data_IF_212974784730
#
_entry.id   IF_212974784730
#
_cell.length_a   1.000
_cell.length_b   1.000
_cell.length_c   1.000
_cell.angle_alpha   90.00
_cell.angle_beta   90.00
_cell.angle_gamma   90.00
#
_symmetry.space_group_name_H-M   'P 1'
#
loop_
_entity.id
_entity.type
_entity.pdbx_description
1 polymer ?
#
# COMPACT_ATOMS: atom_id res chain seq x y z
N UNK A 1 24.57 24.44 -5.90
CA UNK A 1 24.41 25.00 -4.77
C UNK A 1 25.47 25.66 -3.99
N UNK A 2 26.07 26.22 -4.39
CA UNK A 2 27.77 26.21 -4.07
C UNK A 2 27.91 27.17 -2.98
N UNK A 3 27.26 28.01 -2.50
CA UNK A 3 27.44 28.63 -0.89
C UNK A 3 26.72 28.47 0.25
N UNK A 4 25.55 27.20 -0.14
CA UNK A 4 24.73 26.61 0.56
C UNK A 4 25.30 25.25 0.63
N UNK A 5 25.86 24.30 -0.03
CA UNK A 5 26.97 23.39 0.02
C UNK A 5 28.16 23.83 1.44
N UNK A 6 28.75 25.05 1.05
CA UNK A 6 29.89 25.16 1.61
C UNK A 6 29.46 25.38 3.41
N UNK A 7 28.43 25.00 3.61
CA UNK A 7 28.52 25.72 5.36
C UNK A 7 27.43 24.76 5.98
N UNK A 8 27.56 25.10 7.12
CA UNK A 8 26.84 24.45 8.32
C UNK A 8 24.92 25.19 8.83
N UNK A 9 24.05 24.55 8.80
CA UNK A 9 22.95 25.30 8.39
C UNK A 9 22.58 26.55 9.61
N UNK A 10 23.61 26.29 10.90
CA UNK A 10 23.71 27.30 11.65
C UNK A 10 24.05 28.80 11.67
N UNK A 11 25.67 29.48 10.84
CA UNK A 11 25.76 30.09 10.63
C UNK A 11 25.99 30.30 9.46
N UNK A 12 25.12 31.18 8.73
CA UNK A 12 24.91 31.88 7.29
C UNK A 12 26.22 32.91 7.14
N UNK A 13 26.81 32.71 6.66
CA UNK A 13 28.19 33.72 6.18
C UNK A 13 27.29 33.72 4.37
N UNK A 14 27.48 35.28 4.41
CA UNK A 14 27.32 35.88 2.75
C UNK A 14 27.93 35.79 2.49
N UNK A 15 28.16 35.82 1.11
CA UNK A 15 28.99 35.35 0.10
C UNK A 15 29.72 37.05 -0.07
N UNK A 16 31.49 37.06 -0.69
CA UNK A 16 32.05 37.90 -0.70
C UNK A 16 31.78 38.79 -1.97
N UNK A 17 31.99 37.83 -2.96
CA UNK A 17 31.57 38.14 -4.55
C UNK A 17 33.13 37.77 -4.82
N UNK A 18 33.65 37.27 -4.37
CA UNK A 18 35.61 36.99 -4.88
C UNK A 18 35.87 35.37 -4.58
N UNK A 19 36.00 34.87 -5.50
CA UNK A 19 37.11 33.94 -5.73
C UNK A 19 38.26 34.04 -6.22
N UNK A 20 39.41 34.72 -5.36
CA UNK A 20 40.31 35.13 -5.20
C UNK A 20 41.48 34.23 -6.22
N UNK A 21 41.49 32.05 -5.73
CA UNK A 21 42.19 31.48 -6.15
C UNK A 21 41.64 30.89 -6.87
N UNK A 22 40.42 30.81 -7.60
CA UNK A 22 39.61 29.93 -8.68
C UNK A 22 39.63 28.52 -8.27
N UNK A 23 38.94 28.68 -6.97
CA UNK A 23 38.81 27.12 -6.82
C UNK A 23 37.12 26.81 -6.40
N UNK A 24 36.43 27.84 -6.81
CA UNK A 24 34.53 27.21 -6.72
C UNK A 24 34.20 28.13 -5.69
N UNK A 25 35.19 28.04 -4.09
CA UNK A 25 34.52 28.71 -3.39
C UNK A 25 34.81 30.15 -2.73
N UNK A 26 33.72 30.51 -2.40
CA UNK A 26 34.05 32.50 -2.11
C UNK A 26 35.31 32.20 -0.91
N UNK A 27 35.77 33.77 -0.90
CA UNK A 27 36.98 33.66 -0.27
C UNK A 27 36.28 34.26 1.49
N UNK A 28 35.05 34.78 1.24
CA UNK A 28 34.33 34.68 2.56
C UNK A 28 34.76 33.61 3.19
N UNK A 29 34.59 32.18 2.54
CA UNK A 29 34.41 30.82 3.23
C UNK A 29 35.89 30.56 3.72
N UNK A 30 36.51 30.69 2.72
CA UNK A 30 38.18 30.64 2.90
C UNK A 30 38.90 31.02 3.91
N UNK A 31 38.31 31.90 4.52
CA UNK A 31 38.61 32.49 5.71
C UNK A 31 40.17 33.59 5.79
N UNK A 32 40.52 34.57 6.29
CA UNK A 32 41.74 35.72 5.68
C UNK A 32 42.78 35.09 5.83
N UNK A 33 43.17 34.26 7.07
CA UNK A 33 44.14 33.51 7.68
C UNK A 33 43.95 31.81 8.18
N UNK A 34 43.33 31.17 7.42
CA UNK A 34 42.86 29.59 7.72
C UNK A 34 41.96 29.71 8.88
N UNK A 35 40.81 30.34 9.35
CA UNK A 35 39.90 30.19 9.92
C UNK A 35 38.75 30.43 9.28
N UNK A 36 38.59 29.99 8.00
CA UNK A 36 37.24 29.42 7.08
C UNK A 36 36.43 28.91 7.77
N UNK A 37 35.38 28.47 7.32
CA UNK A 37 34.52 27.47 7.93
C UNK A 37 34.79 26.29 6.40
N UNK A 38 35.53 25.18 7.52
CA UNK A 38 36.08 23.84 6.81
C UNK A 38 34.76 23.18 6.14
N UNK A 39 34.82 23.28 4.71
CA UNK A 39 33.65 23.20 4.04
C UNK A 39 33.60 21.33 4.35
N UNK A 40 32.24 21.26 4.18
CA UNK A 40 31.64 20.17 4.48
C UNK A 40 31.98 19.12 3.60
N UNK A 41 32.13 17.92 3.22
CA UNK A 41 31.99 16.69 3.22
C UNK A 41 31.29 15.60 3.19
N UNK A 42 30.40 15.45 3.01
CA UNK A 42 29.38 14.30 3.94
C UNK A 42 30.00 12.85 3.41
N UNK A 43 30.02 12.75 2.87
CA UNK A 43 30.43 11.20 2.03
C UNK A 43 31.82 10.77 2.46
N UNK A 44 33.01 11.47 2.53
CA UNK A 44 34.22 11.71 3.27
C UNK A 44 34.41 9.73 3.51
N UNK A 45 33.90 9.18 4.81
CA UNK A 45 33.63 8.30 5.54
C UNK A 45 32.83 6.99 4.77
N UNK A 46 32.57 7.19 3.66
CA UNK A 46 31.66 6.19 2.79
C UNK A 46 32.24 5.63 1.99
N UNK A 47 33.12 5.61 1.49
CA UNK A 47 34.30 4.63 0.78
C UNK A 47 34.26 5.22 -0.91
N UNK A 48 33.27 5.64 -1.30
CA UNK A 48 33.65 6.50 -2.84
C UNK A 48 34.57 7.48 -2.41
N UNK A 49 35.15 7.85 -3.62
CA UNK A 49 36.82 8.85 -3.41
C UNK A 49 35.98 10.03 -2.99
N UNK A 50 35.20 10.16 -2.42
CA UNK A 50 35.10 11.34 -1.48
C UNK A 50 36.10 12.66 -1.67
N UNK A 51 36.25 12.78 -2.68
CA UNK A 51 37.40 14.02 -2.23
C UNK A 51 37.32 15.48 -3.28
N UNK A 52 36.09 15.27 -3.48
CA UNK A 52 35.35 16.92 -3.35
C UNK A 52 34.48 16.92 -2.23
N UNK A 53 34.59 17.93 -1.70
CA UNK A 53 34.06 19.04 -0.58
C UNK A 53 32.74 19.55 -1.57
N UNK A 54 31.40 19.07 -0.77
CA UNK A 54 29.98 19.28 -1.35
C UNK A 54 29.76 20.14 -2.35
N UNK A 55 30.59 21.39 -2.07
CA UNK A 55 30.43 22.82 -2.61
C UNK A 55 30.70 22.51 -3.99
N UNK A 56 31.58 21.33 -4.52
CA UNK A 56 31.79 21.21 -6.08
C UNK A 56 31.40 19.77 -6.30
N UNK A 57 30.50 19.20 -5.29
CA UNK A 57 30.05 18.01 -5.66
C UNK A 57 28.56 17.96 -6.58
N UNK A 58 28.01 17.25 -6.63
CA UNK A 58 26.56 17.63 -7.72
C UNK A 58 25.88 16.71 -6.69
N UNK A 59 26.24 15.87 -6.45
CA UNK A 59 25.25 14.31 -5.95
C UNK A 59 25.80 14.57 -4.37
N UNK A 60 25.99 15.06 -3.16
CA UNK A 60 27.06 15.05 -2.27
C UNK A 60 26.39 13.95 -1.24
N UNK A 61 25.99 13.40 -1.02
CA UNK A 61 25.24 12.10 0.00
C UNK A 61 25.80 10.78 -1.21
N UNK A 62 25.97 10.78 -2.29
CA UNK A 62 26.12 9.65 -3.24
C UNK A 62 25.22 8.49 -3.97
N UNK A 63 24.06 9.08 -3.18
CA UNK A 63 22.77 8.35 -3.61
C UNK A 63 21.70 8.59 -5.29
N UNK A 64 22.30 9.15 -5.92
CA UNK A 64 22.56 9.69 -7.86
C UNK A 64 21.91 10.40 -7.57
N UNK A 65 21.16 10.51 -6.47
CA UNK A 65 19.74 12.10 -7.32
C UNK A 65 20.80 12.88 -7.36
N UNK A 66 20.55 14.17 -7.54
CA UNK A 66 21.38 15.36 -7.46
C UNK A 66 20.95 16.33 -6.55
N UNK A 67 22.05 16.88 -5.93
CA UNK A 67 21.49 18.12 -5.30
C UNK A 67 20.93 19.37 -5.53
N UNK A 68 20.83 19.29 -6.94
CA UNK A 68 19.89 20.56 -7.42
C UNK A 68 18.03 20.43 -7.56
N UNK A 69 17.83 18.89 -7.61
CA UNK A 69 17.03 18.17 -7.35
C UNK A 69 16.24 18.27 -5.37
N UNK A 70 17.23 17.97 -4.84
CA UNK A 70 17.05 17.65 -3.44
C UNK A 70 16.82 18.84 -2.43
N UNK A 71 17.71 19.62 -3.45
CA UNK A 71 17.80 21.48 -2.77
C UNK A 71 16.30 21.92 -2.78
N UNK A 72 15.68 21.57 -3.57
CA UNK A 72 13.95 21.67 -4.20
C UNK A 72 13.21 21.43 -3.63
N UNK A 73 11.63 22.06 -3.19
CA UNK A 73 10.55 21.50 -3.77
C UNK A 73 10.47 21.11 -5.33
N UNK A 74 9.68 20.11 -5.96
CA UNK A 74 9.48 19.82 -6.94
C UNK A 74 8.34 21.18 -7.72
N UNK A 75 7.39 21.49 -6.84
CA UNK A 75 6.61 22.52 -7.44
C UNK A 75 7.37 24.01 -7.80
N UNK A 76 8.35 24.04 -7.10
CA UNK A 76 9.05 25.19 -7.25
C UNK A 76 10.44 24.94 -7.89
N UNK A 77 10.70 23.98 -8.24
CA UNK A 77 11.63 23.72 -9.02
C UNK A 77 12.16 24.62 -9.84
N UNK A 78 13.43 25.36 -10.04
CA UNK A 78 13.90 25.68 -10.88
C UNK A 78 15.34 25.46 -11.12
N UNK A 79 15.45 24.65 -12.61
CA UNK A 79 16.30 24.68 -13.39
C UNK A 79 17.73 25.55 -13.93
N UNK A 80 18.87 24.73 -13.37
CA UNK A 80 20.10 26.21 -13.18
C UNK A 80 20.00 26.49 -14.61
N UNK A 81 20.30 27.75 -14.53
CA UNK A 81 20.95 28.76 -15.92
C UNK A 81 21.99 28.76 -16.61
N UNK A 82 22.69 28.25 -16.01
CA UNK A 82 24.52 27.90 -16.07
C UNK A 82 25.23 29.28 -16.51
N UNK A 83 24.17 30.45 -15.95
CA UNK A 83 24.99 31.59 -16.06
C UNK A 83 24.94 32.36 -14.45
N UNK A 84 26.21 32.39 -14.33
CA UNK A 84 26.61 33.64 -13.20
C UNK A 84 27.19 35.02 -13.36
N UNK A 85 26.02 35.58 -13.77
CA UNK A 85 26.63 37.36 -14.00
C UNK A 85 27.30 37.99 -13.11
N UNK A 86 27.79 37.97 -12.12
CA UNK A 86 28.21 38.55 -10.71
C UNK A 86 29.51 37.69 -10.12
N UNK A 87 29.67 36.80 -10.57
CA UNK A 87 30.65 35.71 -10.30
C UNK A 87 31.03 35.31 -9.01
N UNK A 88 30.18 35.16 -8.16
CA UNK A 88 29.98 34.80 -6.91
C UNK A 88 30.14 33.49 -6.46
N UNK A 89 29.89 32.54 -7.50
CA UNK A 89 29.90 31.08 -7.65
C UNK A 89 28.51 30.78 -7.16
N UNK A 90 27.43 31.53 -7.43
CA UNK A 90 26.27 30.96 -6.84
C UNK A 90 24.80 31.06 -8.58
N UNK A 91 24.98 30.20 -9.54
CA UNK A 91 23.67 30.31 -10.21
C UNK A 91 22.82 31.01 -10.40
N UNK A 92 22.56 32.12 -11.27
CA UNK A 92 21.78 33.22 -11.49
C UNK A 92 20.58 32.88 -11.01
N UNK A 93 19.44 31.39 -11.67
CA UNK A 93 18.54 30.93 -11.21
C UNK A 93 18.56 30.94 -9.85
N UNK A 94 19.40 30.67 -8.93
CA UNK A 94 19.68 30.49 -7.38
C UNK A 94 19.66 31.76 -6.64
N UNK A 95 19.53 32.52 -7.21
CA UNK A 95 20.24 34.45 -6.20
C UNK A 95 19.22 34.59 -5.62
N UNK A 96 18.15 34.42 -6.12
CA UNK A 96 16.97 35.50 -5.29
C UNK A 96 16.77 37.05 -5.90
N UNK A 97 16.18 37.78 -5.26
CA UNK A 97 16.42 39.45 -4.83
C UNK A 97 17.64 39.94 -4.41
N UNK A 98 17.98 38.70 -3.20
CA UNK A 98 19.16 39.25 -2.74
C UNK A 98 20.16 38.81 -2.78
N UNK A 99 20.94 37.51 -3.48
CA UNK A 99 21.65 37.00 -3.85
C UNK A 99 22.34 36.04 -2.75
N UNK A 100 21.64 35.04 -2.16
CA UNK A 100 21.51 34.73 -0.78
C UNK A 100 21.29 33.05 -1.34
N UNK A 101 20.91 32.92 -2.42
CA UNK A 101 20.93 30.98 -2.81
C UNK A 101 19.02 31.01 -2.32
N UNK A 102 18.73 29.54 -2.58
CA UNK A 102 17.36 29.18 -2.32
C UNK A 102 17.56 28.47 -0.75
N UNK A 103 16.74 28.40 0.20
CA UNK A 103 16.42 27.73 1.34
C UNK A 103 16.46 26.42 0.94
N UNK A 104 17.41 25.48 0.89
CA UNK A 104 17.17 23.70 0.98
C UNK A 104 16.08 23.40 1.59
N UNK A 105 15.39 22.14 1.21
CA UNK A 105 14.31 21.13 1.39
C UNK A 105 15.10 20.41 2.64
N UNK A 106 14.33 20.03 3.36
CA UNK A 106 14.60 19.23 4.39
C UNK A 106 13.61 18.54 5.20
N UNK A 107 13.39 17.09 4.51
CA UNK A 107 11.42 16.82 4.55
C UNK A 107 11.68 16.24 5.99
N UNK A 108 12.28 15.46 6.93
CA UNK A 108 12.20 15.08 7.84
C UNK A 108 12.73 16.06 8.83
N UNK A 109 12.77 17.47 8.53
CA UNK A 109 12.96 18.73 9.40
C UNK A 109 14.77 18.67 10.47
N UNK A 110 15.14 18.01 10.25
CA UNK A 110 16.75 17.36 11.03
C UNK A 110 17.86 18.92 10.77
N UNK A 111 19.15 17.89 11.30
CA UNK A 111 19.98 19.10 10.98
C UNK A 111 20.79 19.00 9.67
N UNK A 112 20.19 18.15 8.70
CA UNK A 112 20.59 17.57 7.40
C UNK A 112 19.74 18.05 6.37
N UNK A 113 19.90 19.15 5.06
CA UNK A 113 19.09 18.67 4.00
C UNK A 113 19.01 17.93 3.32
N UNK A 114 18.07 17.85 2.25
CA UNK A 114 17.77 15.90 1.85
C UNK A 114 19.17 15.84 0.75
N UNK A 115 19.78 16.89 -0.22
CA UNK A 115 20.83 16.52 -0.63
C UNK A 115 22.27 16.16 0.16
N UNK A 116 22.16 15.79 1.46
CA UNK A 116 23.29 15.41 2.41
C UNK A 116 22.81 14.58 3.26
N UNK A 117 21.36 14.03 2.90
CA UNK A 117 21.09 12.94 3.76
C UNK A 117 20.90 12.03 3.13
N UNK A 118 20.35 10.56 3.64
CA UNK A 118 21.04 9.70 2.94
C UNK A 118 19.51 9.25 3.12
N UNK A 119 18.97 9.16 3.71
CA UNK A 119 17.37 9.06 4.50
C UNK A 119 16.35 10.36 4.70
N UNK A 120 16.03 10.99 3.71
CA UNK A 120 15.55 12.35 3.52
C UNK A 120 14.02 12.45 4.61
N UNK A 121 13.50 11.18 4.44
CA UNK A 121 12.35 11.46 5.14
C UNK A 121 12.23 10.67 6.62
N UNK A 122 13.45 10.17 6.72
CA UNK A 122 14.01 9.13 8.21
C UNK A 122 13.26 7.87 8.53
N UNK A 123 12.70 7.14 7.22
CA UNK A 123 11.79 5.75 7.74
C UNK A 123 12.55 4.80 7.49
N UNK A 124 14.02 5.21 7.11
CA UNK A 124 15.12 4.32 7.08
C UNK A 124 15.41 2.85 6.18
N UNK A 125 14.52 3.60 4.51
CA UNK A 125 14.83 3.18 3.61
C UNK A 125 16.11 3.95 3.52
N UNK A 126 16.46 4.28 1.77
CA UNK A 126 17.26 5.12 1.33
C UNK A 126 17.12 6.16 0.31
N UNK A 127 17.10 7.15 -0.24
CA UNK A 127 16.99 7.82 -0.88
C UNK A 127 17.27 7.11 -2.24
N UNK A 128 18.19 6.26 -2.45
CA UNK A 128 18.81 5.75 -4.12
C UNK A 128 17.75 4.32 -4.43
N UNK A 129 17.27 3.98 -2.94
CA UNK A 129 16.31 2.50 -3.20
C UNK A 129 14.96 3.39 -3.17
N UNK A 130 14.23 4.51 -2.69
CA UNK A 130 13.11 5.03 -3.10
C UNK A 130 13.23 5.88 -4.67
N UNK A 131 13.87 6.49 -4.96
CA UNK A 131 14.44 7.19 -5.97
C UNK A 131 14.00 6.01 -7.44
N UNK A 132 14.49 4.51 -7.07
CA UNK A 132 14.11 3.54 -7.98
C UNK A 132 13.13 2.51 -7.67
N UNK A 133 12.42 1.98 -8.83
CA UNK A 133 11.66 1.32 -8.62
C UNK A 133 12.43 -0.70 -8.88
N UNK A 134 11.91 -1.50 -8.71
CA UNK A 134 12.76 -2.82 -8.62
C UNK A 134 12.60 -3.31 -10.30
N UNK A 135 11.59 -3.23 -10.84
CA UNK A 135 12.24 -3.38 -12.25
C UNK A 135 13.67 -2.57 -13.26
N UNK A 136 13.27 -1.49 -13.08
CA UNK A 136 14.55 -0.42 -13.49
C UNK A 136 15.51 -0.17 -12.86
N UNK A 137 15.55 -1.17 -11.47
CA UNK A 137 16.76 -0.53 -10.72
C UNK A 137 17.66 -0.63 -11.32
N UNK A 138 18.81 0.58 -11.40
CA UNK A 138 20.16 0.74 -11.45
C UNK A 138 21.10 0.79 -10.58
N UNK A 139 21.72 -0.73 -10.42
CA UNK A 139 22.72 -1.39 -9.18
C UNK A 139 24.26 -0.55 -9.05
N UNK A 140 24.82 0.25 -8.50
CA UNK A 140 25.88 0.86 -8.81
C UNK A 140 26.88 0.22 -9.47
N UNK A 141 27.95 0.49 -10.65
CA UNK A 141 29.19 0.06 -10.88
C UNK A 141 30.24 1.08 -10.49
N UNK A 142 30.41 1.81 -9.51
CA UNK A 142 31.59 2.38 -9.13
C UNK A 142 32.01 3.48 -9.65
N UNK A 143 33.12 4.34 -9.50
CA UNK A 143 33.37 5.81 -9.67
C UNK A 143 34.31 5.76 -10.21
N UNK A 144 34.46 5.38 -11.97
CA UNK A 144 36.04 5.14 -12.55
C UNK A 144 36.33 6.20 -12.61
N UNK A 145 35.83 7.58 -12.76
CA UNK A 145 36.21 8.95 -12.67
C UNK A 145 36.86 9.76 -12.38
N UNK A 146 36.70 9.31 -11.09
CA UNK A 146 36.76 9.90 -9.83
C UNK A 146 35.80 11.04 -9.41
N UNK A 147 34.64 11.38 -9.72
CA UNK A 147 33.57 12.74 -9.86
C UNK A 147 32.72 12.37 -9.04
N UNK A 148 32.73 11.67 -7.90
CA UNK A 148 31.92 11.11 -6.83
C UNK A 148 30.63 10.66 -6.91
N UNK A 149 29.96 11.46 -8.57
CA UNK A 149 29.05 10.05 -8.75
C UNK A 149 29.27 9.03 -9.21
N UNK A 150 28.19 8.31 -8.74
CA UNK A 150 28.32 6.69 -9.29
C UNK A 150 28.50 6.64 -11.05
N UNK A 151 29.55 5.88 -11.70
CA UNK A 151 29.54 5.84 -13.47
C UNK A 151 28.09 5.46 -13.83
N UNK A 152 27.41 4.84 -12.74
CA UNK A 152 25.96 4.15 -13.21
C UNK A 152 24.98 5.74 -13.34
N UNK A 153 24.59 6.17 -12.77
CA UNK A 153 24.21 7.74 -12.20
C UNK A 153 24.60 9.15 -12.90
N UNK A 154 25.90 8.75 -13.69
CA UNK A 154 25.82 10.06 -13.88
C UNK A 154 24.90 10.40 -15.25
N UNK A 155 23.82 10.79 -15.23
CA UNK A 155 22.83 11.12 -16.10
C UNK A 155 22.12 11.90 -14.63
N UNK A 156 22.16 11.18 -13.79
CA UNK A 156 21.52 11.72 -12.32
C UNK A 156 20.07 10.23 -12.79
N UNK A 157 19.49 10.06 -11.32
CA UNK A 157 18.58 9.56 -11.31
C UNK A 157 17.12 10.46 -11.20
N UNK A 158 15.72 9.58 -11.85
CA UNK A 158 14.95 10.63 -11.91
C UNK A 158 14.05 9.85 -10.96
N UNK A 159 13.92 10.42 -9.73
CA UNK A 159 13.15 10.22 -8.97
C UNK A 159 11.86 9.93 -9.11
N UNK A 160 10.88 8.73 -8.20
CA UNK A 160 9.63 8.41 -8.44
C UNK A 160 8.94 9.13 -7.50
N UNK A 161 7.64 9.18 -8.05
CA UNK A 161 6.33 9.56 -7.19
C UNK A 161 5.06 8.74 -7.33
N UNK A 162 5.79 7.50 -6.46
CA UNK A 162 4.34 6.25 -6.48
C UNK A 162 3.08 6.85 -6.65
N UNK A 163 2.51 7.34 -5.44
CA UNK A 163 0.82 7.79 -5.21
C UNK A 163 0.78 8.89 -6.38
N UNK A 164 1.49 9.71 -6.69
CA UNK A 164 1.92 11.15 -7.77
C UNK A 164 0.49 12.12 -7.38
N UNK A 165 0.78 12.36 -5.71
CA UNK A 165 0.58 13.53 -5.46
C UNK A 165 1.76 14.68 -5.38
N UNK A 166 2.83 14.35 -6.25
CA UNK A 166 3.88 15.53 -6.18
C UNK A 166 5.07 15.75 -4.79
N UNK A 167 5.08 14.48 -3.84
CA UNK A 167 5.90 14.33 -3.42
C UNK A 167 6.89 12.98 -4.05
N UNK A 168 8.04 13.04 -4.25
CA UNK A 168 9.11 12.21 -4.43
C UNK A 168 9.14 11.16 -3.46
N UNK A 169 9.33 9.92 -3.76
CA UNK A 169 8.90 8.76 -2.39
C UNK A 169 10.29 8.64 -1.76
N UNK A 170 11.23 9.30 -1.87
CA UNK A 170 12.45 9.51 -0.80
C UNK A 170 12.17 10.75 0.02
N UNK A 171 11.28 11.18 -0.31
CA UNK A 171 10.57 12.10 0.98
C UNK A 171 9.32 11.58 1.48
N UNK A 172 8.81 10.51 0.62
CA UNK A 172 7.50 10.34 1.39
C UNK A 172 7.33 9.49 2.59
N UNK A 173 7.13 9.48 3.99
CA UNK A 173 6.68 8.71 5.03
C UNK A 173 5.92 7.45 4.58
N UNK A 174 4.85 7.64 3.39
CA UNK A 174 3.71 6.56 3.28
C UNK A 174 3.79 6.87 2.19
N UNK A 175 5.07 6.15 0.80
CA UNK A 175 5.03 6.31 0.07
C UNK A 175 3.57 5.76 -1.26
N UNK A 176 3.03 4.90 -0.39
CA UNK A 176 1.09 4.78 -1.35
C UNK A 176 0.11 5.24 -0.87
N UNK A 177 0.08 6.05 -0.03
CA UNK A 177 -0.80 6.76 1.05
C UNK A 177 -2.08 6.35 1.64
N UNK A 178 -1.65 4.60 1.59
CA UNK A 178 -2.38 4.05 3.05
C UNK A 178 -2.45 4.50 4.41
N UNK A 179 -1.93 4.60 4.66
CA UNK A 179 -1.77 5.76 6.09
C UNK A 179 -1.27 4.82 6.84
N UNK A 180 -0.10 3.26 6.54
CA UNK A 180 0.60 2.35 6.62
C UNK A 180 1.71 3.25 6.24
N UNK A 181 3.10 3.20 7.95
CA UNK A 181 4.40 4.23 7.44
C UNK A 181 5.20 3.32 6.69
N UNK A 182 6.03 3.62 5.60
CA UNK A 182 7.42 2.77 4.86
C UNK A 182 7.87 2.26 6.00
N UNK A 183 8.40 2.79 6.85
CA UNK A 183 9.12 2.36 7.72
C UNK A 183 9.14 0.82 8.66
N UNK A 184 7.62 0.64 8.29
CA UNK A 184 6.69 -0.65 9.01
C UNK A 184 6.51 -1.84 7.94
N UNK A 185 6.13 -1.15 6.62
CA UNK A 185 5.83 -2.05 5.43
C UNK A 185 7.22 -2.54 5.05
N UNK A 186 7.63 -1.91 5.40
CA UNK A 186 9.39 -2.37 4.79
C UNK A 186 10.37 -3.17 5.68
N UNK A 187 9.54 -3.62 6.87
CA UNK A 187 10.06 -4.93 7.85
C UNK A 187 9.26 -5.66 8.64
N UNK A 188 9.93 -7.26 8.40
CA UNK A 188 8.93 -8.02 9.34
C UNK A 188 8.05 -7.17 10.95
N UNK A 189 7.41 -7.48 10.79
CA UNK A 189 6.38 -7.07 12.14
C UNK A 189 7.66 -8.06 13.33
N UNK A 190 7.45 -8.93 13.44
CA UNK A 190 8.21 -9.77 14.14
C UNK A 190 10.03 -9.46 14.59
N UNK A 191 10.37 -8.70 13.65
CA UNK A 191 11.75 -8.44 14.03
C UNK A 191 11.87 -6.46 13.68
N UNK A 192 10.93 -5.95 13.52
CA UNK A 192 10.88 -4.84 13.32
C UNK A 192 11.91 -3.59 14.21
N UNK A 193 12.06 -2.89 13.75
CA UNK A 193 13.48 -1.99 13.90
C UNK A 193 12.90 -0.90 14.30
N UNK A 194 12.54 -0.07 15.44
CA UNK A 194 12.36 1.40 15.53
C UNK A 194 13.23 2.63 15.06
N UNK A 195 13.06 3.68 15.01
CA UNK A 195 14.42 4.51 14.91
C UNK A 195 14.93 4.94 16.36
N UNK A 196 16.43 5.13 16.39
CA UNK A 196 16.51 5.15 18.21
C UNK A 196 16.74 6.79 17.98
N UNK A 197 16.60 7.82 16.78
CA UNK A 197 16.70 9.10 17.26
C UNK A 197 18.38 9.50 17.45
N UNK A 198 19.31 9.04 16.69
CA UNK A 198 20.52 8.55 16.99
C UNK A 198 21.58 8.83 15.60
N UNK A 199 22.07 9.59 15.40
CA UNK A 199 22.46 9.50 14.15
C UNK A 199 24.15 10.32 15.07
N UNK A 200 25.22 9.09 15.16
CA UNK A 200 26.70 9.33 15.32
C UNK A 200 27.79 10.11 14.42
N UNK A 201 27.17 9.42 13.16
CA UNK A 201 28.16 9.64 11.86
C UNK A 201 27.76 10.94 11.44
N UNK A 202 26.97 11.47 11.26
CA UNK A 202 26.44 12.66 10.77
C UNK A 202 26.15 12.51 9.29
N UNK A 203 25.15 11.48 8.81
CA UNK A 203 24.89 11.06 7.31
C UNK A 203 23.44 11.18 7.46
N UNK A 204 22.90 11.96 8.33
CA UNK A 204 21.15 11.91 8.57
C UNK A 204 20.25 10.85 8.42
N UNK A 205 20.66 9.21 7.95
CA UNK A 205 20.58 8.05 8.03
C UNK A 205 20.34 7.99 9.96
N UNK A 206 19.05 7.55 10.27
CA UNK A 206 19.38 6.98 11.94
C UNK A 206 20.40 5.73 12.12
N UNK A 207 20.99 5.46 13.36
CA UNK A 207 22.08 4.87 13.53
C UNK A 207 21.00 3.38 13.85
N UNK A 208 19.88 3.09 13.72
CA UNK A 208 19.15 1.95 13.91
C UNK A 208 19.44 0.86 12.75
N UNK A 209 19.14 1.67 11.86
CA UNK A 209 19.27 1.27 10.60
C UNK A 209 20.63 0.22 10.17
N UNK A 210 21.18 1.52 10.19
CA UNK A 210 22.62 1.18 9.67
C UNK A 210 23.67 1.62 8.53
N UNK A 211 22.82 0.72 7.81
CA UNK A 211 22.98 0.39 6.10
C UNK A 211 21.99 1.07 5.30
N UNK A 212 20.51 1.11 6.14
CA UNK A 212 19.74 1.22 5.42
C UNK A 212 18.54 -0.60 5.79
N UNK A 213 17.25 -0.37 5.41
CA UNK A 213 16.32 -1.07 5.35
C UNK A 213 16.41 -1.55 4.02
N UNK A 214 16.15 -3.43 3.88
CA UNK A 214 16.16 -3.73 2.64
C UNK A 214 14.71 -3.94 2.50
N UNK A 215 13.75 -3.21 1.63
CA UNK A 215 12.39 -3.19 1.80
C UNK A 215 11.84 -4.73 1.44
N UNK A 216 11.20 -5.39 2.39
CA UNK A 216 10.46 -6.55 1.69
C UNK A 216 9.18 -6.26 0.51
N UNK A 217 8.76 -7.44 0.29
CA UNK A 217 7.42 -7.49 -0.79
C UNK A 217 7.25 -8.90 -0.59
N UNK A 218 5.96 -8.78 -0.27
CA UNK A 218 5.35 -10.34 0.84
C UNK A 218 4.60 -11.22 -0.40
N UNK A 219 3.83 -10.85 -1.64
CA UNK A 219 3.69 -11.58 -2.64
C UNK A 219 4.45 -11.68 -3.71
N UNK A 220 5.58 -11.32 -3.89
CA UNK A 220 6.70 -11.82 -4.42
C UNK A 220 6.61 -10.75 -6.20
N UNK A 221 5.82 -10.17 -6.35
CA UNK A 221 5.33 -9.20 -7.45
C UNK A 221 7.02 -7.74 -7.70
N UNK A 222 6.11 -6.86 -8.42
CA UNK A 222 7.17 -6.17 -9.08
C UNK A 222 7.64 -4.64 -7.51
N UNK A 223 6.68 -4.55 -7.03
CA UNK A 223 6.70 -3.56 -6.07
C UNK A 223 6.63 -3.86 -4.42
N UNK A 224 7.73 -3.48 -3.65
CA UNK A 224 7.87 -3.48 -2.48
C UNK A 224 6.58 -3.13 -1.67
N UNK A 225 6.03 -3.58 -0.47
CA UNK A 225 4.97 -3.44 0.08
C UNK A 225 4.55 -2.25 0.59
N UNK A 226 5.75 -1.11 1.33
CA UNK A 226 5.27 0.27 0.86
C UNK A 226 5.40 0.95 -0.60
N UNK A 227 4.74 0.34 -1.59
CA UNK A 227 4.06 0.99 -2.63
C UNK A 227 2.85 0.09 -3.30
N UNK A 228 2.67 -0.35 -2.24
CA UNK A 228 1.52 -1.92 -3.00
C UNK A 228 0.55 -1.47 -2.06
N UNK A 229 -0.54 -0.87 -2.66
CA UNK A 229 -1.64 -0.97 -1.83
C UNK A 229 -2.57 -2.10 -1.39
N UNK A 230 -2.29 -3.29 -2.14
CA UNK A 230 -2.73 -4.42 -1.96
C UNK A 230 -1.51 -5.83 -1.34
N UNK A 231 -0.64 -5.69 -0.60
CA UNK A 231 0.85 -5.71 -0.24
C UNK A 231 0.58 -7.49 -0.48
N UNK A 232 -0.31 -8.10 -0.11
CA UNK A 232 -0.54 -9.69 -0.27
C UNK A 232 -1.39 -10.54 -1.59
N UNK A 233 -1.84 -9.37 -2.43
CA UNK A 233 -2.60 -9.76 -3.98
C UNK A 233 -4.09 -10.68 -3.26
N UNK A 234 -4.88 -10.23 -2.43
CA UNK A 234 -5.78 -10.86 -1.86
C UNK A 234 -7.23 -10.32 -2.62
N UNK A 235 -7.02 -9.04 -3.39
CA UNK A 235 -7.93 -8.12 -3.49
C UNK A 235 -8.41 -7.24 -2.18
N UNK A 236 -8.09 -7.04 -1.05
CA UNK A 236 -9.02 -6.21 -0.39
C UNK A 236 -7.64 -5.23 -0.30
N UNK A 237 -7.82 -3.66 -0.15
CA UNK A 237 -6.48 -3.12 0.16
C UNK A 237 -6.04 -2.61 1.49
N UNK A 238 -4.86 -2.67 1.30
CA UNK A 238 -3.86 -2.28 3.27
C UNK A 238 -4.58 -1.81 4.11
N UNK A 239 -4.74 -0.13 3.58
CA UNK A 239 -5.99 0.99 4.39
C UNK A 239 -7.12 0.31 5.14
N UNK A 240 -7.47 -0.34 4.27
CA UNK A 240 -9.00 -1.43 4.66
C UNK A 240 -8.95 -2.56 5.54
N UNK A 241 -7.30 -3.28 5.89
CA UNK A 241 -7.10 -4.51 6.25
C UNK A 241 -6.09 -4.60 7.80
N UNK A 242 -5.67 -2.71 7.92
CA UNK A 242 -4.81 -2.49 8.35
C UNK A 242 -5.63 -1.71 9.79
N UNK A 243 -7.10 -2.00 9.52
CA UNK A 243 -7.93 -1.20 10.68
C UNK A 243 -9.63 -2.02 10.85
N UNK A 244 -9.64 -2.16 12.02
CA UNK A 244 -11.15 -3.01 12.11
C UNK A 244 -12.14 -2.19 11.56
N UNK A 245 -13.04 -3.42 11.23
CA UNK A 245 -14.60 -2.30 10.24
C UNK A 245 -15.27 -1.30 11.40
N UNK A 246 -15.05 -2.02 12.78
CA UNK A 246 -15.64 -0.65 13.83
C UNK A 246 -15.20 0.32 13.55
N UNK A 247 -13.46 0.37 13.28
CA UNK A 247 -12.40 1.10 13.76
C UNK A 247 -12.27 2.20 12.69
N UNK A 248 -12.42 1.75 11.62
CA UNK A 248 -12.28 2.12 10.07
C UNK A 248 -12.25 3.92 9.79
N UNK A 249 -11.25 4.22 9.22
CA UNK A 249 -11.03 5.83 9.46
C UNK A 249 -10.50 6.10 8.31
N UNK A 250 -11.53 6.31 7.06
CA UNK A 250 -11.43 6.62 5.81
C UNK A 250 -10.43 7.91 5.54
N UNK A 251 -9.04 7.68 4.71
CA UNK A 251 -8.58 9.25 4.00
C UNK A 251 -9.15 10.41 3.81
N UNK A 252 -8.66 11.81 4.20
CA UNK A 252 -9.10 12.81 3.99
C UNK A 252 -9.22 13.31 2.39
N UNK A 253 -7.82 13.22 2.00
CA UNK A 253 -7.08 13.36 0.86
C UNK A 253 -6.64 14.79 1.33
N UNK A 254 -6.14 15.11 2.53
CA UNK A 254 -5.47 16.01 2.42
C UNK A 254 -4.04 16.06 3.75
N UNK A 255 -2.86 16.78 2.70
CA UNK A 255 -1.84 16.68 4.10
C UNK A 255 -1.15 17.92 3.93
N UNK A 256 -1.68 18.27 5.14
CA UNK A 256 -1.03 19.68 5.62
C UNK A 256 0.42 20.15 5.81
N UNK A 257 1.00 18.92 5.92
CA UNK A 257 2.68 19.00 6.40
C UNK A 257 3.60 18.90 4.96
N UNK A 258 2.87 17.64 3.82
CA UNK A 258 3.75 17.92 2.91
C UNK A 258 4.67 16.58 3.25
N UNK A 259 4.43 16.05 3.88
CA UNK A 259 5.21 14.70 4.47
C UNK A 259 4.73 13.26 3.87
N UNK A 260 3.72 13.41 3.23
CA UNK A 260 2.80 12.20 2.60
C UNK A 260 1.87 11.69 3.02
N UNK A 261 1.92 11.74 4.72
CA UNK A 261 0.83 10.42 5.16
C UNK A 261 -0.35 12.12 5.20
N UNK A 262 -1.63 10.81 5.23
CA UNK A 262 -2.63 11.99 5.45
C UNK A 262 -3.42 12.53 6.71
N UNK A 263 -3.42 13.44 6.89
CA UNK A 263 -4.05 14.20 7.93
C UNK A 263 -5.15 13.43 9.01
N UNK A 264 -5.62 12.16 8.10
CA UNK A 264 -6.72 11.26 8.83
C UNK A 264 -5.79 10.31 10.25
N UNK A 265 -4.07 10.14 9.34
CA UNK A 265 -3.57 9.16 10.04
C UNK A 265 -2.21 9.73 11.09
N UNK A 266 -2.29 10.60 10.46
CA UNK A 266 -1.04 11.48 11.47
C UNK A 266 -1.21 11.72 13.28
N UNK A 267 -2.50 11.44 13.75
CA UNK A 267 -2.05 11.50 15.28
C UNK A 267 -1.88 12.26 16.02
N UNK A 268 -0.34 12.47 16.56
CA UNK A 268 -0.34 13.37 17.73
C UNK A 268 1.31 13.52 16.94
N UNK A 269 1.75 13.61 15.58
CA UNK A 269 2.84 13.56 14.67
C UNK A 269 3.46 12.22 14.30
N UNK A 270 2.70 12.38 12.88
CA UNK A 270 3.12 11.09 11.80
C UNK A 270 3.46 9.76 12.89
N UNK A 271 1.79 9.05 13.50
CA UNK A 271 1.65 8.28 13.86
C UNK A 271 1.64 6.40 13.53
N UNK A 272 0.93 7.50 11.75
CA UNK A 272 0.61 6.29 11.53
C UNK A 272 -0.74 5.49 11.55
N UNK A 273 -1.68 4.15 10.92
CA UNK A 273 -2.21 3.65 11.44
C UNK A 273 -1.00 2.07 12.22
N UNK A 274 -2.23 1.70 13.26
CA UNK A 274 -1.22 0.69 13.81
C UNK A 274 -2.36 -0.35 13.68
N UNK A 275 -1.18 -1.16 12.74
CA UNK A 275 -2.10 -2.37 11.55
C UNK A 275 -2.80 -3.78 12.30
N UNK A 276 -3.85 -3.73 12.24
CA UNK A 276 -4.45 -5.25 13.15
C UNK A 276 -3.91 -6.49 12.75
N UNK A 277 -4.02 -7.22 13.52
CA UNK A 277 -2.94 -8.91 13.92
C UNK A 277 -4.75 -9.52 14.35
N UNK A 278 -5.42 -10.40 13.41
CA UNK A 278 -7.25 -10.59 13.93
C UNK A 278 -6.57 -11.73 14.51
N UNK A 279 -6.31 -12.73 14.27
CA UNK A 279 -6.09 -14.22 15.18
C UNK A 279 -4.63 -14.14 16.14
N UNK A 280 -4.15 -13.35 15.87
CA UNK A 280 -2.65 -13.14 16.84
C UNK A 280 -1.33 -14.03 16.73
N UNK A 281 -1.45 -14.59 15.90
CA UNK A 281 -0.15 -15.41 15.29
C UNK A 281 0.95 -14.43 14.89
N UNK A 282 1.12 -13.15 14.51
CA UNK A 282 1.93 -11.62 14.86
C UNK A 282 2.11 -12.04 13.11
N UNK A 283 1.79 -12.46 12.04
CA UNK A 283 1.19 -12.13 10.81
C UNK A 283 0.20 -10.42 10.83
N UNK A 284 0.44 -9.68 10.07
CA UNK A 284 -0.35 -8.38 10.04
C UNK A 284 -1.72 -9.11 9.34
N UNK A 285 -2.82 -7.94 9.18
CA UNK A 285 -3.89 -8.31 8.39
C UNK A 285 -3.97 -8.33 7.23
N UNK A 286 -2.90 -6.84 6.64
CA UNK A 286 -2.66 -6.42 5.48
C UNK A 286 -1.33 -7.07 4.49
N UNK A 287 -1.07 -8.69 5.28
CA UNK A 287 0.21 -9.49 4.74
C UNK A 287 -0.17 -10.69 4.91
N UNK A 288 -1.61 -11.27 5.83
CA UNK A 288 -1.99 -12.79 5.94
C UNK A 288 -2.98 -12.98 4.74
N UNK A 289 -2.84 -13.95 4.36
CA UNK A 289 -3.91 -14.23 3.28
C UNK A 289 -5.24 -15.51 3.98
N UNK A 290 -5.11 -15.31 5.29
CA UNK A 290 -6.02 -15.75 6.17
C UNK A 290 -5.91 -15.34 7.66
N UNK A 291 -6.31 -14.16 7.86
CA UNK A 291 -6.42 -13.29 8.69
C UNK A 291 -6.99 -13.77 9.98
N UNK A 292 -8.08 -14.34 10.15
CA UNK A 292 -8.84 -15.37 11.26
C UNK A 292 -8.68 -16.30 11.19
N UNK A 293 -7.47 -17.14 10.67
CA UNK A 293 -6.79 -18.41 10.43
C UNK A 293 -8.36 -19.93 10.56
N UNK A 294 -9.14 -19.62 9.82
CA UNK A 294 -10.52 -20.36 10.12
C UNK A 294 -10.40 -20.88 8.93
N UNK A 295 -9.29 -20.90 7.73
CA UNK A 295 -9.10 -22.45 6.76
C UNK A 295 -9.81 -21.95 5.04
N UNK A 296 -10.28 -20.44 5.45
CA UNK A 296 -10.68 -19.63 4.32
C UNK A 296 -10.36 -18.49 4.18
N UNK A 297 -9.53 -18.34 2.70
CA UNK A 297 -8.56 -17.34 2.55
C UNK A 297 -9.42 -15.99 2.46
N UNK A 298 -9.03 -15.46 2.68
CA UNK A 298 -8.94 -13.63 2.73
C UNK A 298 -9.95 -13.22 0.89
N UNK A 299 -9.35 -13.41 0.26
CA UNK A 299 -9.31 -13.25 -0.96
C UNK A 299 -10.65 -14.07 -1.38
N UNK A 300 -11.02 -15.21 -0.73
CA UNK A 300 -12.60 -15.57 -0.71
C UNK A 300 -13.67 -15.28 -0.34
N UNK A 301 -13.32 -14.60 1.16
CA UNK A 301 -14.22 -14.20 1.88
C UNK A 301 -14.70 -13.15 1.78
N UNK A 302 -13.51 -11.76 1.40
CA UNK A 302 -13.77 -10.39 1.25
C UNK A 302 -13.75 -10.69 -0.66
N UNK A 303 -14.08 -11.20 -1.24
CA UNK A 303 -14.76 -11.45 -2.77
C UNK A 303 -15.98 -12.14 -3.24
N UNK A 304 -16.80 -13.33 -1.94
CA UNK A 304 -17.44 -13.71 -2.50
C UNK A 304 -19.38 -13.06 -1.95
N UNK A 305 -19.50 -12.17 -3.03
CA UNK A 305 -20.57 -11.15 -2.51
C UNK A 305 -22.28 -12.28 -2.77
N UNK A 306 -21.88 -13.29 -3.19
CA UNK A 306 -22.75 -14.02 -3.84
C UNK A 306 -23.30 -15.32 -2.95
N UNK A 307 -22.37 -15.68 -2.04
CA UNK A 307 -22.14 -17.23 -0.79
C UNK A 307 -22.22 -18.02 -1.35
N UNK A 308 -21.77 -18.34 -2.87
CA UNK A 308 -21.41 -19.53 -3.51
C UNK A 308 -20.11 -20.51 -2.99
N UNK A 309 -19.30 -19.82 -1.87
CA UNK A 309 -18.09 -20.33 -1.68
C UNK A 309 -17.36 -19.90 -2.80
N UNK A 310 -17.20 -19.31 -3.53
CA UNK A 310 -16.44 -18.87 -4.82
C UNK A 310 -16.28 -17.33 -5.10
N UNK A 311 -15.02 -16.57 -5.02
CA UNK A 311 -14.79 -14.81 -5.14
C UNK A 311 -15.71 -14.73 -6.31
N UNK A 312 -16.17 -13.71 -6.33
CA UNK A 312 -16.87 -13.15 -7.48
C UNK A 312 -15.63 -12.86 -8.70
N UNK A 313 -14.46 -12.16 -7.67
CA UNK A 313 -12.67 -11.48 -8.59
C UNK A 313 -11.75 -12.47 -8.26
N UNK A 314 -10.85 -11.99 -8.95
CA UNK A 314 -10.29 -13.26 -9.26
C UNK A 314 -8.79 -12.00 -9.72
N UNK A 315 -6.97 -12.56 -9.36
CA UNK A 315 -5.73 -11.79 -9.70
C UNK A 315 -5.95 -12.57 -11.54
N UNK A 316 -5.76 -11.03 -11.86
CA UNK A 316 -5.35 -10.97 -13.34
C UNK A 316 -3.85 -11.27 -13.60
N UNK A 317 -3.40 -11.03 -12.96
CA UNK A 317 -1.82 -10.25 -13.02
C UNK A 317 -1.65 -9.31 -14.25
N UNK A 318 -2.52 -8.11 -14.01
CA UNK A 318 -2.75 -7.08 -14.89
C UNK A 318 -2.94 -5.75 -13.70
N UNK A 319 -2.14 -4.81 -13.06
CA UNK A 319 -2.39 -3.29 -13.07
C UNK A 319 -2.18 -2.35 -14.01
N UNK A 320 -3.13 -1.39 -14.13
CA UNK A 320 -3.34 -0.57 -15.41
C UNK A 320 -2.70 0.63 -14.99
N UNK A 321 -3.40 0.70 -14.12
CA UNK A 321 -2.62 2.41 -13.64
C UNK A 321 -1.38 2.76 -12.54
N UNK A 322 -1.40 1.53 -12.25
CA UNK A 322 -0.01 1.12 -11.11
C UNK A 322 0.07 1.16 -9.76
N UNK A 323 -1.38 0.62 -9.35
CA UNK A 323 -1.00 1.45 -7.85
C UNK A 323 -0.70 0.51 -6.84
N UNK A 324 -1.18 -1.47 -7.50
CA UNK A 324 -0.79 -1.95 -6.29
C UNK A 324 -1.63 -3.06 -6.38
N UNK A 325 -2.61 -2.39 -6.47
CA UNK A 325 -4.27 -3.54 -6.63
C UNK A 325 -4.37 -4.16 -8.47
N UNK A 326 -5.06 -5.78 -8.49
CA UNK A 326 -4.76 -5.72 -9.70
C UNK A 326 -6.17 -5.58 -10.48
N UNK A 327 -6.27 -5.57 -11.38
CA UNK A 327 -7.38 -5.03 -12.71
C UNK A 327 -8.81 -6.28 -12.35
N UNK A 328 -8.28 -7.69 -11.68
CA UNK A 328 -9.43 -8.24 -11.57
C UNK A 328 -10.24 -8.00 -10.08
N UNK A 329 -9.89 -6.66 -9.49
CA UNK A 329 -10.57 -6.30 -8.05
C UNK A 329 -11.09 -4.77 -8.49
N UNK A 330 -10.56 -4.11 -8.79
CA UNK A 330 -10.82 -2.74 -9.20
C UNK A 330 -12.20 -2.58 -10.39
N UNK A 331 -13.19 -3.07 -9.97
CA UNK A 331 -14.55 -3.14 -10.69
C UNK A 331 -14.85 -3.02 -12.07
N UNK A 332 -14.84 -1.43 -12.11
CA UNK A 332 -15.46 -1.06 -13.58
C UNK A 332 -14.41 0.19 -14.20
N UNK A 333 -13.76 0.34 -13.48
CA UNK A 333 -12.90 1.63 -14.12
C UNK A 333 -11.20 0.99 -13.45
N UNK A 334 -10.55 0.51 -13.99
CA UNK A 334 -8.76 -0.35 -13.96
C UNK A 334 -8.02 1.09 -14.20
N UNK A 335 -8.43 2.01 -14.77
CA UNK A 335 -7.66 3.16 -14.89
C UNK A 335 -7.65 4.45 -14.33
N UNK A 336 -7.78 4.63 -12.89
CA UNK A 336 -8.57 5.53 -12.39
C UNK A 336 -7.65 6.84 -11.33
N UNK A 337 -6.68 5.76 -11.32
CA UNK A 337 -5.08 7.01 -10.45
C UNK A 337 -4.44 5.85 -9.76
N UNK A 338 -4.68 5.75 -8.18
CA UNK A 338 -4.46 5.68 -6.81
C UNK A 338 -5.23 6.28 -6.19
N UNK A 339 -5.96 5.26 -5.95
CA UNK A 339 -7.12 4.88 -5.13
C UNK A 339 -6.90 4.02 -4.19
N UNK A 340 -6.38 4.44 -2.73
CA UNK A 340 -5.86 3.60 -1.92
C UNK A 340 -7.10 3.29 -1.19
N UNK A 341 -8.46 2.51 -1.26
CA UNK A 341 -9.46 2.31 -0.52
C UNK A 341 -9.81 1.40 -2.20
N UNK A 342 -9.82 1.85 -3.34
CA UNK A 342 -10.53 1.66 -4.33
C UNK A 342 -12.07 1.66 -4.44
N UNK A 343 -13.01 0.44 -4.42
CA UNK A 343 -14.27 0.73 -4.55
C UNK A 343 -14.50 -0.20 -2.99
N UNK A 344 -13.56 0.31 -1.89
CA UNK A 344 -13.74 -0.27 -0.54
C UNK A 344 -13.90 0.55 0.60
N UNK A 345 -14.71 2.28 0.41
CA UNK A 345 -14.75 3.18 0.74
C UNK A 345 -15.28 3.09 2.49
N UNK A 346 -16.49 2.35 2.71
CA UNK A 346 -16.95 1.82 3.44
C UNK A 346 -17.11 0.00 3.69
N UNK A 347 -15.84 0.01 4.53
CA UNK A 347 -15.81 -2.11 4.65
C UNK A 347 -17.16 -2.63 5.09
N UNK A 348 -17.46 -1.94 5.77
CA UNK A 348 -18.94 -2.55 6.77
C UNK A 348 -19.93 -2.73 5.94
N UNK A 349 -20.06 -1.96 4.66
CA UNK A 349 -20.75 -2.23 3.48
C UNK A 349 -21.09 -2.62 2.21
N UNK A 350 -19.35 -2.39 1.78
CA UNK A 350 -18.85 -2.78 0.61
C UNK A 350 -18.15 -3.96 0.84
N UNK A 351 -17.71 -4.43 1.57
CA UNK A 351 -17.20 -5.81 1.99
C UNK A 351 -18.25 -7.25 2.45
N UNK A 352 -18.64 -8.36 2.33
CA UNK A 352 -19.31 -9.34 2.68
C UNK A 352 -19.37 -9.99 4.47
N UNK A 353 -20.27 -9.79 4.98
CA UNK A 353 -20.79 -10.14 6.31
C UNK A 353 -22.04 -10.54 6.39
N UNK A 354 -21.52 -11.89 6.64
CA UNK A 354 -23.00 -13.08 6.42
C UNK A 354 -24.40 -12.88 7.43
N UNK A 355 -23.07 -12.97 8.78
CA UNK A 355 -24.09 -12.99 10.04
C UNK A 355 -24.74 -11.22 10.11
N UNK A 356 -24.12 -10.35 9.71
CA UNK A 356 -24.03 -8.94 10.16
C UNK A 356 -23.63 -8.44 11.20
N UNK A 357 -23.16 -9.34 12.09
CA UNK A 357 -22.73 -9.09 13.20
C UNK A 357 -21.44 -8.73 14.32
N UNK A 358 -20.47 -9.51 13.99
CA UNK A 358 -19.22 -9.55 14.77
C UNK A 358 -18.37 -8.30 14.02
N UNK A 359 -17.53 -8.90 12.71
CA UNK A 359 -16.34 -8.38 11.60
C UNK A 359 -17.18 -8.65 10.19
N UNK A 360 -16.60 -8.48 9.84
CA UNK A 360 -16.62 -8.60 8.03
C UNK A 360 -15.89 -9.83 7.83
N UNK A 361 -16.40 -11.12 6.88
CA UNK A 361 -16.05 -12.42 7.24
C UNK A 361 -14.27 -12.79 7.00
N UNK A 362 -13.92 -12.28 6.20
CA UNK A 362 -12.10 -12.52 6.38
C UNK A 362 -11.43 -12.16 7.43
N UNK A 363 -12.58 -11.59 8.70
CA UNK A 363 -11.70 -11.78 10.55
C UNK A 363 -12.92 -12.37 11.17
N UNK A 364 -14.23 -12.96 10.62
CA UNK A 364 -14.81 -13.31 11.56
C UNK A 364 -14.92 -15.11 11.40
N UNK A 365 -14.22 -15.26 12.71
CA UNK A 365 -14.21 -17.46 12.78
C UNK A 365 -15.38 -17.79 12.63
N UNK A 366 -16.68 -17.50 12.94
CA UNK A 366 -17.84 -17.90 12.70
C UNK A 366 -18.92 -16.90 11.37
N UNK A 367 -18.68 -17.00 10.34
CA UNK A 367 -18.97 -16.41 9.19
C UNK A 367 -20.69 -15.88 9.72
N UNK A 368 -21.75 -16.68 9.37
CA UNK A 368 -23.09 -17.30 9.38
C UNK A 368 -23.71 -16.68 11.23
N UNK A 369 -22.86 -16.72 12.13
CA UNK A 369 -23.02 -16.73 13.35
C UNK A 369 -24.22 -17.79 13.65
N UNK A 370 -23.52 -19.02 13.70
CA UNK A 370 -24.71 -20.14 13.64
C UNK A 370 -23.94 -21.01 15.46
N UNK A 371 -22.75 -20.15 15.33
CA UNK A 371 -22.38 -20.58 16.36
C UNK A 371 -21.27 -21.74 16.46
N UNK A 372 -20.94 -21.84 15.33
CA UNK A 372 -19.81 -22.96 14.97
C UNK A 372 -19.08 -22.11 14.25
N UNK A 373 -17.70 -22.34 14.46
CA UNK A 373 -16.80 -21.82 14.08
C UNK A 373 -16.65 -22.59 12.56
N UNK A 374 -15.84 -21.45 11.42
CA UNK A 374 -15.95 -22.13 9.96
C UNK A 374 -14.89 -23.56 10.20
N UNK A 375 -13.86 -23.47 10.59
CA UNK A 375 -12.96 -24.74 11.08
C UNK A 375 -13.42 -25.88 11.64
N UNK A 376 -14.74 -25.77 11.94
CA UNK A 376 -15.18 -26.94 12.61
C UNK A 376 -16.47 -27.51 11.64
N UNK A 377 -16.49 -26.66 10.35
CA UNK A 377 -17.43 -27.03 9.10
C UNK A 377 -16.84 -27.91 8.13
N UNK A 378 -15.78 -28.05 8.07
CA UNK A 378 -15.23 -29.19 7.08
C UNK A 378 -15.78 -30.63 7.55
N UNK A 379 -17.01 -30.78 7.33
CA UNK A 379 -17.81 -32.17 7.13
C UNK A 379 -17.01 -33.42 6.77
N UNK A 380 -16.21 -33.21 5.51
CA UNK A 380 -15.71 -34.17 4.67
C UNK A 380 -14.26 -34.53 5.60
N UNK A 381 -13.49 -33.09 5.93
CA UNK A 381 -11.92 -33.92 6.63
C UNK A 381 -11.14 -33.26 5.93
N UNK A 382 -11.10 -32.89 4.56
CA UNK A 382 -10.39 -32.56 3.08
C UNK A 382 -9.43 -31.25 3.75
N UNK A 383 -9.97 -30.13 4.62
CA UNK A 383 -9.30 -28.85 5.09
C UNK A 383 -9.52 -27.78 3.91
N UNK A 384 -11.02 -28.10 3.53
CA UNK A 384 -11.41 -27.08 2.69
C UNK A 384 -12.67 -26.98 2.69
N UNK A 385 -13.36 -25.47 4.07
CA UNK A 385 -14.83 -25.50 4.06
C UNK A 385 -15.73 -24.90 3.07
N UNK A 386 -14.85 -24.56 1.60
CA UNK A 386 -15.54 -23.71 0.81
C UNK A 386 -16.28 -24.74 -0.11
N UNK A 387 -16.49 -25.69 0.10
CA UNK A 387 -16.79 -26.49 -0.67
C UNK A 387 -17.66 -27.88 0.07
N UNK A 388 -18.00 -27.94 1.20
CA UNK A 388 -18.71 -28.88 1.96
C UNK A 388 -20.27 -28.17 2.01
N UNK A 389 -21.14 -28.50 1.46
CA UNK A 389 -22.63 -28.19 1.78
C UNK A 389 -23.47 -29.06 2.32
N UNK A 390 -23.63 -29.03 3.50
CA UNK A 390 -24.37 -30.03 3.90
C UNK A 390 -25.95 -30.75 3.07
N UNK A 391 -26.31 -29.51 2.91
CA UNK A 391 -28.02 -29.33 2.52
C UNK A 391 -28.49 -29.33 0.87
N UNK A 392 -27.45 -29.37 0.38
CA UNK A 392 -27.18 -29.23 -0.96
C UNK A 392 -27.67 -27.88 -1.74
N UNK A 393 -27.97 -26.98 -1.08
CA UNK A 393 -28.96 -25.86 -1.73
C UNK A 393 -27.88 -24.60 -2.18
N UNK A 394 -26.41 -25.11 -2.18
CA UNK A 394 -25.54 -24.13 -3.59
C UNK A 394 -24.71 -23.46 -2.39
N UNK A 395 -25.11 -22.74 -0.88
CA UNK A 395 -24.34 -22.56 0.15
C UNK A 395 -23.51 -23.14 0.62
N UNK A 396 -22.30 -22.93 0.56
CA UNK A 396 -21.27 -23.77 1.46
C UNK A 396 -21.82 -23.51 3.28
N UNK A 397 -21.76 -24.93 3.84
CA UNK A 397 -22.21 -24.56 5.27
C UNK A 397 -21.56 -23.48 5.76
N UNK A 398 -20.02 -22.80 5.60
CA UNK A 398 -19.82 -21.45 6.73
C UNK A 398 -20.43 -20.54 6.33
N UNK A 399 -20.79 -20.09 5.15
CA UNK A 399 -22.00 -18.95 4.54
C UNK A 399 -23.81 -19.37 5.30
N UNK A 400 -23.80 -20.50 5.72
CA UNK A 400 -25.12 -20.99 5.88
C UNK A 400 -25.62 -21.39 7.10
N UNK A 401 -26.26 -20.34 8.10
CA UNK A 401 -27.14 -20.40 9.15
C UNK A 401 -27.88 -21.40 9.34
N UNK A 402 -28.59 -22.17 8.44
CA UNK A 402 -29.49 -23.07 8.37
C UNK A 402 -29.10 -24.68 7.77
N UNK A 403 -28.06 -24.55 7.76
CA UNK A 403 -26.95 -26.26 7.48
C UNK A 403 -27.76 -27.34 8.18
N UNK A 404 -28.00 -27.08 9.45
CA UNK A 404 -28.82 -28.48 10.46
C UNK A 404 -30.05 -28.79 9.80
N UNK A 405 -30.54 -27.88 9.21
CA UNK A 405 -32.25 -28.31 9.24
C UNK A 405 -32.14 -28.65 7.94
N UNK A 406 -31.12 -29.25 6.34
CA UNK A 406 -31.58 -30.09 5.90
C UNK A 406 -32.17 -29.12 4.30
N UNK A 407 -32.09 -29.55 3.38
CA UNK A 407 -32.67 -28.77 2.29
C UNK A 407 -33.96 -28.06 1.76
N UNK A 408 -33.90 -26.56 1.60
CA UNK A 408 -34.72 -25.68 1.14
C UNK A 408 -34.93 -25.21 -0.12
N UNK A 409 -36.18 -25.87 -0.90
CA UNK A 409 -36.10 -26.05 -2.08
C UNK A 409 -36.63 -24.83 -2.57
N UNK A 410 -37.23 -24.05 -1.80
CA UNK A 410 -37.68 -22.13 -2.11
C UNK A 410 -36.91 -20.86 -1.51
N UNK A 411 -36.09 -21.92 -0.74
CA UNK A 411 -35.36 -20.62 0.09
C UNK A 411 -36.31 -19.64 0.94
N UNK A 412 -37.59 -20.08 1.57
CA UNK A 412 -38.14 -18.77 2.28
C UNK A 412 -38.28 -19.79 3.69
N UNK A 413 -37.04 -19.97 4.31
CA UNK A 413 -36.57 -20.45 5.25
C UNK A 413 -37.57 -21.38 6.45
N UNK A 414 -38.02 -22.29 5.49
CA UNK A 414 -38.77 -23.45 6.13
C UNK A 414 -38.01 -25.06 5.38
N UNK A 415 -37.33 -25.82 5.94
CA UNK A 415 -36.82 -26.76 5.27
C UNK A 415 -37.28 -27.80 5.07
N UNK A 416 -37.40 -28.19 3.59
CA UNK A 416 -38.19 -29.93 3.03
C UNK A 416 -38.93 -30.31 3.93
N UNK A 417 -38.30 -31.02 5.01
CA UNK A 417 -38.30 -32.20 5.58
C UNK A 417 -39.57 -31.38 6.67
N UNK A 418 -39.44 -30.35 6.70
CA UNK A 418 -40.58 -30.00 7.77
C UNK A 418 -41.68 -28.88 7.24
N UNK A 419 -41.77 -28.24 5.43
CA UNK A 419 -42.25 -27.36 4.98
C UNK A 419 -43.23 -28.69 4.46
N UNK A 420 -44.51 -27.76 3.90
CA UNK A 420 -45.54 -28.29 2.75
C UNK A 420 -45.83 -28.49 1.23
N UNK A 421 -44.97 -27.17 1.15
CA UNK A 421 -44.93 -26.62 -0.04
C UNK A 421 -43.24 -26.82 -0.77
N UNK A 422 -42.75 -26.96 -0.95
CA UNK A 422 -41.14 -27.43 -0.80
C UNK A 422 -40.85 -26.46 -1.61
N UNK A 423 -41.55 -26.36 -3.00
CA UNK A 423 -40.97 -24.87 -3.94
C UNK A 423 -41.82 -23.87 -4.25
N UNK A 424 -42.80 -23.58 -2.70
CA UNK A 424 -43.92 -22.70 -2.80
C UNK A 424 -44.78 -22.40 -4.58
N UNK A 425 -45.21 -23.28 -5.04
CA UNK A 425 -45.44 -22.92 -6.14
C UNK A 425 -47.22 -22.52 -5.78
N UNK A 426 -47.53 -23.31 -4.76
CA UNK A 426 -48.89 -23.41 -4.04
C UNK A 426 -49.65 -24.09 -3.81
N UNK A 427 -49.14 -25.54 -4.71
CA UNK A 427 -49.75 -26.92 -4.06
C UNK A 427 -48.59 -27.52 -3.92
N UNK A 428 -49.40 -28.10 -2.46
CA UNK A 428 -48.92 -28.78 -1.50
C UNK A 428 -48.08 -30.35 -2.01
N UNK A 429 -47.08 -30.55 -1.28
CA UNK A 429 -46.15 -32.20 -2.14
C UNK A 429 -46.60 -33.44 -1.66
N UNK A 430 -47.90 -33.10 -0.67
CA UNK A 430 -49.06 -34.32 -0.64
C UNK A 430 -49.75 -34.70 -2.14
N UNK A 431 -49.87 -33.58 -2.80
CA UNK A 431 -50.66 -33.45 -4.28
C UNK A 431 -49.80 -33.56 -5.02
N UNK A 432 -48.43 -32.88 -5.05
CA UNK A 432 -47.31 -33.81 -6.00
C UNK A 432 -47.02 -35.29 -5.86
N UNK A 433 -46.74 -35.44 -4.70
CA UNK A 433 -46.84 -36.89 -4.66
C UNK A 433 -45.86 -37.40 -3.46
N UNK A 434 -45.13 -36.86 -3.03
CA UNK A 434 -44.43 -36.91 -1.69
C UNK A 434 -42.75 -37.14 -1.81
N UNK A 435 -42.10 -36.22 -3.41
CA UNK A 435 -40.85 -36.95 -3.63
C UNK A 435 -40.82 -37.94 -4.57
N UNK A 436 -42.32 -38.25 -4.88
CA UNK A 436 -42.21 -40.11 -5.74
C UNK A 436 -42.60 -39.82 -7.19
N UNK A 437 -42.98 -38.42 -7.54
CA UNK A 437 -43.25 -38.10 -9.66
C UNK A 437 -42.69 -37.80 -9.27
N UNK A 438 -41.65 -37.32 -10.71
CA UNK A 438 -40.98 -36.93 -11.67
C UNK A 438 -41.81 -36.90 -13.08
N UNK A 439 -42.35 -36.11 -13.55
CA UNK A 439 -43.63 -36.01 -14.50
C UNK A 439 -42.73 -35.69 -15.92
N UNK A 440 -41.32 -35.01 -15.88
CA UNK A 440 -40.66 -34.24 -17.22
C UNK A 440 -39.65 -35.65 -17.59
N UNK A 441 -38.92 -36.45 -16.24
CA UNK A 441 -37.89 -36.93 -16.28
C UNK A 441 -36.73 -36.33 -16.50
N UNK A 442 -36.69 -35.43 -15.82
CA UNK A 442 -35.50 -34.01 -15.77
C UNK A 442 -34.54 -34.76 -14.18
N UNK A 443 -35.08 -35.82 -13.18
CA UNK A 443 -34.72 -35.79 -12.24
C UNK A 443 -34.87 -34.95 -11.11
N UNK A 444 -35.67 -34.09 -11.02
CA UNK A 444 -35.93 -33.29 -9.74
C UNK A 444 -37.35 -33.92 -9.80
N UNK A 445 -37.98 -34.20 -8.49
CA UNK A 445 -39.51 -34.78 -7.91
C UNK A 445 -40.47 -33.32 -8.64
N UNK A 446 -41.57 -33.99 -8.60
CA UNK A 446 -42.75 -32.65 -8.80
C UNK A 446 -42.54 -31.61 -7.85
N UNK A 447 -42.66 -32.57 -6.55
CA UNK A 447 -42.97 -31.44 -5.22
C UNK A 447 -41.58 -30.33 -5.25
N UNK A 448 -40.50 -30.39 -5.85
CA UNK A 448 -39.52 -29.82 -5.66
C UNK A 448 -38.81 -28.72 -7.38
N UNK A 449 -39.87 -28.64 -8.08
CA UNK A 449 -39.71 -28.27 -9.44
C UNK A 449 -41.29 -26.97 -9.76
N UNK A 450 -41.27 -26.08 -9.48
CA UNK A 450 -42.32 -24.99 -10.22
C UNK A 450 -43.02 -25.05 -11.36
N UNK A 451 -42.27 -25.98 -12.60
CA UNK A 451 -42.79 -26.61 -13.66
C UNK A 451 -42.67 -27.90 -13.99
N UNK A 452 -43.78 -28.82 -13.19
CA UNK A 452 -43.25 -30.43 -13.39
C UNK A 452 -43.00 -31.02 -14.87
N UNK A 453 -43.98 -30.06 -15.58
CA UNK A 453 -44.11 -30.87 -16.77
C UNK A 453 -43.18 -30.12 -18.30
N UNK A 454 -42.27 -28.86 -17.35
CA UNK A 454 -41.06 -28.21 -17.86
C UNK A 454 -41.99 -27.33 -19.57
N UNK A 455 -42.66 -27.37 -19.37
CA UNK A 455 -43.81 -26.53 -20.56
C UNK A 455 -43.66 -25.09 -21.06
N UNK A 456 -43.04 -24.41 -19.45
CA UNK A 456 -42.98 -22.90 -19.64
C UNK A 456 -43.85 -22.18 -18.77
N UNK A 457 -44.84 -23.25 -18.45
CA UNK A 457 -46.06 -22.72 -17.53
C UNK A 457 -46.27 -23.06 -16.16
N UNK A 458 -45.72 -22.42 -14.90
CA UNK A 458 -46.17 -23.19 -13.58
C UNK A 458 -47.14 -23.46 -13.39
N UNK A 459 -47.13 -24.55 -12.13
CA UNK A 459 -47.50 -25.87 -11.81
C UNK A 459 -49.30 -25.09 -11.54
N UNK A 460 -49.16 -24.08 -10.51
CA UNK A 460 -50.56 -23.43 -10.10
C UNK A 460 -51.20 -22.46 -11.09
N UNK A 461 -50.65 -22.36 -12.27
CA UNK A 461 -51.26 -21.90 -13.51
C UNK A 461 -52.09 -22.51 -13.69
N UNK A 462 -51.82 -24.37 -14.38
CA UNK A 462 -52.10 -25.03 -14.65
C UNK A 462 -53.35 -25.93 -13.84
N UNK A 463 -52.91 -26.38 -12.66
CA UNK A 463 -53.87 -26.59 -11.56
C UNK A 463 -55.27 -25.78 -11.33
N UNK A 464 -55.40 -24.92 -12.00
CA UNK A 464 -56.72 -24.01 -12.50
C UNK A 464 -57.43 -24.63 -13.42
N UNK A 465 -58.46 -24.72 -12.97
CA UNK A 465 -59.62 -25.54 -13.58
C UNK A 465 -60.32 -24.48 -14.49
N UNK A 466 -59.90 -24.81 -15.76
CA UNK A 466 -60.32 -24.02 -16.83
C UNK A 466 -62.31 -23.98 -16.87
N UNK A 467 -62.32 -22.57 -16.79
CA UNK A 467 -64.17 -22.06 -17.00
C UNK A 467 -64.99 -22.42 -18.09
#
# INVERSE_FOLDING_TARGET
MDNIEGQSSAEYVAPSGLDANQNGLDDAYEGSFGFGINPINTDSALGGNGGFPDYLDVDSDIDGIRDNIEAQSFLDYVAPSGIDDNYNGLDDAYEGDYGFGINPVSSDADAYPDFRDFDSDNDGIKDKVEAQTSEDYIPPIGDINCNDIDDAYEEGLNPIDTDKDGIPDFRDIDTDNDGILDNIESQDYSSYIPPSGNDNNQDGMDDAYGGGIDPINNDTDTKPDFRDIDSDNDGIPDNVEAQTTAGYVAPSGNDSDNDGLDDAYEGSGDEGLDPVDTDGDGTLDYLDLDSDNDLVPDNNEGNDFNFDGIPDQSFTGTDTDGDGLDDGYEGSDVDDGFDVNDEIDDPANDLPDTDGTEDVNYRDVDDDGDGTDTTDEDVDGDGDPTNDDSDDDGTPDYLDPDDDDGPDTDGDGVPDVVDLDDDNDGILDTAEGDGAIDSDGDGLADSLDIDSDNDGIPDNVEAQTTA
#
